data_IF_669034070536
#
_entry.id   IF_669034070536
#
_cell.length_a   1.000
_cell.length_b   1.000
_cell.length_c   1.000
_cell.angle_alpha   90.00
_cell.angle_beta   90.00
_cell.angle_gamma   90.00
#
_symmetry.space_group_name_H-M   'P 1'
#
loop_
_entity.id
_entity.type
_entity.pdbx_description
1 polymer ?
#
# COMPACT_ATOMS: atom_id res chain seq x y z
N UNK A 1 -33.55 6.57 -29.29
CA UNK A 1 -32.35 6.00 -29.14
C UNK A 1 -32.68 4.05 -28.57
N UNK A 2 -32.88 3.62 -29.61
CA UNK A 2 -33.03 2.11 -29.58
C UNK A 2 -31.73 1.09 -28.32
N UNK A 3 -30.69 1.55 -28.00
CA UNK A 3 -29.93 0.99 -27.16
C UNK A 3 -29.85 1.41 -25.73
N UNK A 4 -30.97 2.15 -25.52
CA UNK A 4 -31.61 2.83 -24.06
C UNK A 4 -31.47 1.30 -22.76
N UNK A 5 -32.03 0.35 -23.42
CA UNK A 5 -32.50 -1.41 -22.73
C UNK A 5 -31.30 -1.87 -22.23
N UNK A 6 -30.12 -1.76 -23.03
CA UNK A 6 -28.77 -2.69 -23.54
C UNK A 6 -27.61 -1.65 -22.25
N UNK A 7 -27.77 -0.36 -22.31
CA UNK A 7 -27.18 0.69 -21.70
C UNK A 7 -27.52 0.63 -19.98
N UNK A 8 -28.82 0.47 -19.59
CA UNK A 8 -29.23 0.59 -18.69
C UNK A 8 -29.05 -0.97 -17.60
N UNK A 9 -29.18 -1.95 -18.55
CA UNK A 9 -28.81 -3.49 -18.09
C UNK A 9 -27.06 -3.54 -17.49
N UNK A 10 -26.64 -3.36 -18.67
CA UNK A 10 -24.98 -3.46 -18.08
C UNK A 10 -24.71 -2.20 -17.60
N UNK A 11 -25.53 -1.23 -16.74
CA UNK A 11 -25.06 -0.25 -15.46
C UNK A 11 -25.85 -0.94 -14.51
N UNK A 12 -27.06 -1.41 -14.73
CA UNK A 12 -27.14 -1.84 -13.09
C UNK A 12 -26.94 -3.28 -12.86
N UNK A 13 -26.63 -4.02 -14.19
CA UNK A 13 -25.50 -5.22 -13.62
C UNK A 13 -24.23 -4.83 -12.84
N UNK A 14 -23.55 -4.22 -13.41
CA UNK A 14 -22.09 -2.99 -12.95
C UNK A 14 -22.55 -3.18 -11.43
N UNK A 15 -23.39 -2.47 -10.89
CA UNK A 15 -23.79 -1.85 -9.67
C UNK A 15 -24.35 -2.85 -9.17
N UNK A 16 -24.58 -4.26 -9.60
CA UNK A 16 -25.02 -5.28 -8.34
C UNK A 16 -23.74 -6.24 -8.01
N UNK A 17 -23.42 -6.37 -9.42
CA UNK A 17 -21.87 -7.26 -9.21
C UNK A 17 -20.60 -6.41 -8.25
N UNK A 18 -20.65 -4.90 -8.06
CA UNK A 18 -20.16 -4.01 -7.42
C UNK A 18 -20.52 -4.46 -5.70
N UNK A 19 -21.63 -3.85 -5.46
CA UNK A 19 -22.21 -3.78 -4.68
C UNK A 19 -21.65 -5.47 -3.62
N UNK A 20 -22.46 -6.64 -4.34
CA UNK A 20 -21.95 -8.20 -3.95
C UNK A 20 -20.60 -8.20 -3.43
N UNK A 21 -19.77 -7.76 -4.55
CA UNK A 21 -18.55 -7.84 -4.43
C UNK A 21 -17.85 -7.05 -3.17
N UNK A 22 -18.06 -6.07 -2.95
CA UNK A 22 -17.27 -5.25 -1.97
C UNK A 22 -18.24 -6.26 -0.73
N UNK A 23 -19.55 -5.98 -0.60
CA UNK A 23 -20.09 -6.58 0.64
C UNK A 23 -19.48 -8.37 1.08
N UNK A 24 -18.61 -9.11 0.17
CA UNK A 24 -18.34 -10.22 0.12
C UNK A 24 -16.58 -10.08 0.27
N UNK A 25 -16.14 -8.82 -0.26
CA UNK A 25 -14.69 -8.67 -0.17
C UNK A 25 -14.31 -8.04 1.82
N UNK A 26 -15.61 -7.20 1.96
CA UNK A 26 -15.37 -6.72 3.37
C UNK A 26 -15.91 -7.84 4.21
N UNK A 27 -16.43 -9.22 4.23
CA UNK A 27 -16.76 -10.29 5.07
C UNK A 27 -15.98 -10.90 5.23
N UNK A 28 -15.21 -11.54 3.93
CA UNK A 28 -14.22 -12.35 3.99
C UNK A 28 -12.98 -12.16 3.51
N UNK A 29 -12.50 -10.97 3.84
CA UNK A 29 -10.96 -10.63 3.26
C UNK A 29 -10.75 -9.32 4.57
N UNK A 30 -11.44 -8.48 4.24
CA UNK A 30 -11.03 -6.81 4.33
C UNK A 30 -11.40 -6.73 6.18
N UNK A 31 -12.38 -6.96 6.91
CA UNK A 31 -12.38 -6.89 8.14
C UNK A 31 -11.28 -8.14 9.10
N UNK A 32 -11.06 -9.13 8.18
CA UNK A 32 -9.61 -10.08 9.25
C UNK A 32 -8.19 -9.93 8.78
N UNK A 33 -7.70 -8.48 7.81
CA UNK A 33 -6.81 -8.47 7.40
C UNK A 33 -6.20 -7.80 8.74
N UNK A 34 -4.73 -8.92 9.35
CA UNK A 34 -3.95 -8.22 10.58
C UNK A 34 -2.65 -8.58 9.80
N UNK A 35 -2.01 -7.25 10.37
CA UNK A 35 -0.29 -6.67 9.89
C UNK A 35 0.13 -7.90 10.53
N UNK A 36 1.32 -8.11 9.76
CA UNK A 36 2.11 -9.44 10.49
C UNK A 36 3.32 -8.41 10.86
N UNK A 37 3.35 -8.50 12.05
CA UNK A 37 4.31 -7.37 12.68
C UNK A 37 5.64 -7.68 12.60
N UNK A 38 6.11 -8.61 12.56
CA UNK A 38 7.69 -9.08 12.45
C UNK A 38 8.23 -8.42 10.68
N UNK A 39 7.38 -8.95 9.93
CA UNK A 39 7.81 -8.47 8.32
C UNK A 39 8.07 -6.89 7.82
N UNK A 40 6.30 -6.20 9.07
CA UNK A 40 6.69 -4.60 8.86
C UNK A 40 7.86 -3.92 9.49
N UNK A 41 8.37 -4.42 10.83
CA UNK A 41 9.73 -4.40 11.50
C UNK A 41 10.76 -4.71 10.71
N UNK A 42 11.08 -5.97 10.08
CA UNK A 42 12.07 -6.24 9.81
C UNK A 42 12.38 -4.99 8.18
N UNK A 43 11.34 -5.11 7.77
CA UNK A 43 11.48 -3.72 6.13
C UNK A 43 11.47 -2.58 6.89
N UNK A 44 10.86 -2.00 7.67
CA UNK A 44 11.13 -0.40 8.51
C UNK A 44 12.80 -0.59 8.91
N UNK A 45 13.44 -1.57 9.53
CA UNK A 45 14.80 -1.52 10.02
C UNK A 45 15.72 -1.81 8.92
N UNK A 46 15.57 -2.44 7.80
CA UNK A 46 16.28 -2.11 7.00
C UNK A 46 15.97 -1.55 5.60
N UNK A 47 14.91 -0.69 6.17
CA UNK A 47 14.50 0.83 4.94
C UNK A 47 15.71 1.97 5.10
N UNK A 48 16.32 1.56 4.12
CA UNK A 48 17.29 3.37 4.15
C UNK A 48 16.43 4.58 3.84
N UNK A 49 15.52 4.11 3.73
CA UNK A 49 14.57 5.86 4.22
C UNK A 49 14.88 6.13 5.35
N UNK A 50 14.83 5.57 6.46
CA UNK A 50 15.19 6.04 7.41
C UNK A 50 16.17 7.23 7.89
N UNK A 51 16.77 7.17 6.98
CA UNK A 51 18.05 8.05 6.54
C UNK A 51 17.38 9.69 6.31
N UNK A 52 16.38 9.87 6.08
CA UNK A 52 15.73 11.23 5.78
C UNK A 52 14.75 11.71 7.18
N UNK A 53 14.80 11.12 8.18
CA UNK A 53 14.21 10.92 9.28
C UNK A 53 15.46 11.66 10.20
N UNK A 54 16.14 11.58 9.63
CA UNK A 54 18.00 11.42 10.36
C UNK A 54 18.27 13.49 10.21
N UNK A 55 17.54 13.93 8.97
CA UNK A 55 18.52 14.57 8.18
C UNK A 55 18.20 16.06 9.60
N UNK A 56 17.06 16.41 9.79
CA UNK A 56 16.95 17.33 11.02
C UNK A 56 17.99 17.65 12.37
N UNK A 57 18.44 16.35 12.37
CA UNK A 57 18.88 15.65 13.64
C UNK A 57 20.95 15.79 13.39
N UNK A 58 21.22 15.31 12.49
CA UNK A 58 22.55 14.93 11.59
C UNK A 58 22.84 15.73 10.54
N UNK A 59 21.90 16.77 9.82
CA UNK A 59 21.89 17.36 8.58
C UNK A 59 22.05 16.21 7.53
N UNK A 60 22.28 17.01 6.41
CA UNK A 60 21.50 15.77 4.58
C UNK A 60 23.32 15.09 4.55
N UNK A 61 23.87 15.86 4.54
CA UNK A 61 25.55 15.33 4.31
C UNK A 61 25.83 14.07 4.72
N UNK A 62 25.85 14.26 6.49
CA UNK A 62 26.08 12.88 7.26
C UNK A 62 25.05 11.86 6.81
N UNK A 63 23.30 12.20 6.92
CA UNK A 63 22.13 11.22 6.54
C UNK A 63 22.65 10.87 5.03
N UNK A 64 23.17 11.28 4.08
CA UNK A 64 23.48 10.73 2.88
C UNK A 64 24.74 9.92 2.61
N UNK A 65 25.11 10.40 3.48
CA UNK A 65 26.63 9.08 3.56
C UNK A 65 26.44 7.65 4.26
N UNK A 66 25.57 7.63 5.44
CA UNK A 66 24.90 6.55 5.86
C UNK A 66 24.19 6.12 5.00
N UNK A 67 23.26 6.32 4.44
CA UNK A 67 22.49 5.87 3.20
C UNK A 67 23.14 5.05 2.23
N UNK A 68 24.33 6.02 1.91
CA UNK A 68 25.20 5.22 0.94
C UNK A 68 26.19 3.90 1.29
N UNK A 69 26.67 4.18 2.85
CA UNK A 69 27.46 3.44 3.02
C UNK A 69 26.55 2.18 4.08
N UNK A 70 25.45 2.22 3.88
CA UNK A 70 24.51 0.95 4.29
C UNK A 70 23.72 0.19 2.59
N UNK A 71 23.86 1.12 2.23
CA UNK A 71 23.32 0.40 0.73
C UNK A 71 24.83 -0.25 -0.07
N UNK A 72 25.91 0.44 0.05
CA UNK A 72 27.09 -0.81 -0.30
C UNK A 72 27.11 -1.97 0.79
N UNK A 73 27.07 -1.90 1.99
CA UNK A 73 27.30 -2.98 2.73
C UNK A 73 25.80 -3.66 3.26
N UNK A 74 25.12 -3.84 2.09
CA UNK A 74 23.63 -4.58 2.32
C UNK A 74 23.09 -4.53 3.54
N UNK A 75 23.26 -3.59 4.34
CA UNK A 75 22.88 -3.38 5.24
C UNK A 75 21.20 -2.52 5.72
#
# INVERSE_FOLDING_TARGET
NVFKPVIMHNTLQSIYLLADGMNTFNKNCAIGIQPIEENINNYLNQSLMLVTALNPHIGYEKAAQIAKKAHKEGL
#
